data_IF_695740154998
#
_entry.id   IF_695740154998
#
_cell.length_a   1.000
_cell.length_b   1.000
_cell.length_c   1.000
_cell.angle_alpha   90.00
_cell.angle_beta   90.00
_cell.angle_gamma   90.00
#
_symmetry.space_group_name_H-M   'P 1'
#
loop_
_entity.id
_entity.type
_entity.pdbx_description
1 polymer ?
#
# COMPACT_ATOMS: atom_id res chain seq x y z
N UNK A 1 -32.46 61.62 -18.28
CA UNK A 1 -31.28 61.14 -17.32
C UNK A 1 -31.72 60.10 -16.47
N UNK A 2 -31.34 58.49 -17.12
CA UNK A 2 -31.38 57.38 -16.70
C UNK A 2 -30.59 57.24 -15.16
N UNK A 3 -31.04 56.98 -14.03
CA UNK A 3 -30.66 56.54 -12.83
C UNK A 3 -30.70 55.28 -12.48
N UNK A 4 -29.63 54.36 -12.02
CA UNK A 4 -29.64 52.90 -12.60
C UNK A 4 -30.51 51.97 -11.11
N UNK A 5 -30.99 51.26 -11.50
CA UNK A 5 -31.52 50.15 -10.86
C UNK A 5 -30.43 49.23 -10.52
N UNK A 6 -29.20 48.85 -8.92
CA UNK A 6 -28.57 48.36 -9.03
C UNK A 6 -29.16 47.17 -8.29
N UNK A 7 -29.21 45.95 -8.96
CA UNK A 7 -29.59 44.24 -8.29
C UNK A 7 -28.91 43.75 -8.16
N UNK A 8 -28.53 43.23 -6.42
CA UNK A 8 -27.73 42.46 -5.68
C UNK A 8 -28.11 41.49 -5.68
N UNK A 9 -27.30 40.55 -6.88
CA UNK A 9 -27.16 39.12 -6.88
C UNK A 9 -26.47 38.30 -6.19
N UNK A 10 -27.03 38.45 -5.08
CA UNK A 10 -26.57 37.12 -3.63
C UNK A 10 -26.37 35.97 -4.21
N UNK A 11 -25.27 35.58 -4.40
CA UNK A 11 -24.96 34.15 -5.28
C UNK A 11 -24.88 33.32 -3.77
N UNK A 12 -25.73 32.76 -3.43
CA UNK A 12 -24.89 31.84 -2.50
C UNK A 12 -24.19 30.50 -3.20
N UNK A 13 -23.01 30.37 -3.03
CA UNK A 13 -22.68 28.96 -2.98
C UNK A 13 -22.38 27.74 -1.97
N UNK A 14 -23.11 27.32 -2.40
CA UNK A 14 -23.50 25.70 -1.32
C UNK A 14 -22.52 25.05 -2.15
N UNK A 15 -21.35 25.05 -1.34
CA UNK A 15 -20.64 23.90 -1.08
C UNK A 15 -20.80 22.41 -1.20
N UNK A 16 -20.64 21.77 -2.44
CA UNK A 16 -20.78 20.54 -1.89
C UNK A 16 -19.93 20.05 -1.22
N UNK A 17 -19.60 19.54 0.19
CA UNK A 17 -18.74 18.94 0.31
C UNK A 17 -18.18 17.52 -0.32
N UNK A 18 -17.44 17.70 -0.82
CA UNK A 18 -17.47 15.63 -1.67
C UNK A 18 -16.77 15.12 -0.96
N UNK A 19 -17.41 14.46 -0.21
CA UNK A 19 -17.22 13.25 0.64
C UNK A 19 -16.23 12.54 -0.10
N UNK A 20 -14.87 12.45 1.01
CA UNK A 20 -13.43 12.25 0.56
C UNK A 20 -13.29 10.72 0.55
N UNK A 21 -13.57 10.17 -0.28
CA UNK A 21 -13.21 8.60 -0.42
C UNK A 21 -11.87 8.53 0.32
N UNK A 22 -12.69 7.33 1.78
CA UNK A 22 -11.41 6.66 2.59
C UNK A 22 -10.93 5.39 2.21
N UNK A 23 -9.74 5.24 2.03
CA UNK A 23 -8.88 3.79 1.60
C UNK A 23 -8.40 3.42 2.64
N UNK A 24 -8.56 2.26 2.68
CA UNK A 24 -7.98 1.56 3.72
C UNK A 24 -7.62 0.06 4.12
N UNK A 25 -5.98 -0.27 4.24
CA UNK A 25 -6.00 -1.67 4.47
C UNK A 25 -5.37 -2.16 5.63
N UNK A 26 -5.56 -3.63 5.49
CA UNK A 26 -5.51 -4.29 6.81
C UNK A 26 -5.01 -5.58 6.28
N UNK A 27 -4.24 -6.37 7.09
CA UNK A 27 -3.55 -7.47 6.60
C UNK A 27 -3.49 -8.73 8.09
N UNK A 28 -3.52 -9.63 7.52
CA UNK A 28 -3.73 -10.82 8.46
C UNK A 28 -2.98 -11.83 8.05
N UNK A 29 -1.66 -12.19 8.42
CA UNK A 29 -0.17 -13.40 8.26
C UNK A 29 -1.41 -14.56 8.89
N UNK A 30 -1.89 -15.28 7.91
CA UNK A 30 -1.96 -16.73 9.17
C UNK A 30 -0.59 -17.46 9.51
N UNK A 31 -1.37 -18.64 9.82
CA UNK A 31 -0.06 -19.68 9.68
C UNK A 31 0.50 -20.14 8.69
N UNK A 32 -0.29 -20.45 7.23
CA UNK A 32 0.21 -20.69 5.91
C UNK A 32 -0.07 -19.68 4.46
N UNK A 33 -0.95 -18.83 4.60
CA UNK A 33 -1.31 -17.93 3.94
C UNK A 33 -1.49 -16.58 4.42
N UNK A 34 -1.03 -15.78 3.58
CA UNK A 34 -0.66 -14.41 3.94
C UNK A 34 -2.52 -13.95 3.46
N UNK A 35 -3.20 -13.11 4.15
CA UNK A 35 -4.51 -12.18 3.97
C UNK A 35 -4.19 -10.68 3.84
N UNK A 36 -4.80 -10.19 2.80
CA UNK A 36 -4.89 -8.71 2.95
C UNK A 36 -6.42 -8.39 2.57
N UNK A 37 -6.62 -7.51 3.19
CA UNK A 37 -8.41 -6.51 2.66
C UNK A 37 -8.00 -5.05 2.14
N UNK A 38 -8.16 -4.73 1.17
CA UNK A 38 -8.15 -3.35 0.44
C UNK A 38 -9.42 -3.22 0.39
N UNK A 39 -9.71 -1.36 0.97
CA UNK A 39 -11.20 -0.88 0.71
C UNK A 39 -11.16 0.46 0.80
N UNK A 40 -11.79 0.70 -0.22
CA UNK A 40 -12.60 2.21 -0.06
C UNK A 40 -13.60 2.72 0.19
N UNK A 41 -14.01 4.03 1.23
CA UNK A 41 -15.37 3.95 1.73
C UNK A 41 -15.64 5.32 1.20
N UNK A 42 -16.97 5.31 0.63
CA UNK A 42 -17.54 6.84 0.02
C UNK A 42 -18.97 6.97 0.41
N UNK A 43 -19.18 7.60 1.70
CA UNK A 43 -20.49 7.73 2.38
C UNK A 43 -20.91 6.29 2.76
N UNK A 44 -22.06 6.16 2.75
CA UNK A 44 -22.29 4.44 3.26
C UNK A 44 -21.71 3.57 2.89
N UNK A 45 -21.36 3.65 1.22
CA UNK A 45 -20.64 2.67 0.02
C UNK A 45 -19.46 2.18 0.46
N UNK A 46 -18.84 0.84 0.53
CA UNK A 46 -17.83 0.04 0.54
C UNK A 46 -17.51 -0.50 -0.64
N UNK A 47 -16.13 0.05 -1.44
CA UNK A 47 -15.63 -1.12 -2.18
C UNK A 47 -14.48 -1.63 -1.96
N UNK A 48 -13.88 -3.11 -2.27
CA UNK A 48 -12.67 -3.35 -2.13
C UNK A 48 -12.22 -4.31 -2.62
N UNK A 49 -11.13 -5.15 -2.31
CA UNK A 49 -11.05 -6.64 -2.31
C UNK A 49 -10.18 -7.13 -1.32
N UNK A 50 -10.58 -8.75 -1.17
CA UNK A 50 -10.19 -9.94 -0.55
C UNK A 50 -9.13 -10.42 -0.57
N UNK A 51 -7.88 -10.28 -0.43
CA UNK A 51 -6.60 -10.95 -1.34
C UNK A 51 -5.87 -12.57 -0.63
N UNK A 52 -5.96 -13.18 -1.23
CA UNK A 52 -5.25 -14.61 -0.13
C UNK A 52 -4.11 -14.43 -1.02
N UNK A 53 -2.66 -14.96 -0.05
CA UNK A 53 -1.54 -15.18 -1.18
C UNK A 53 -1.11 -16.61 -0.09
N UNK A 54 -1.24 -17.38 -0.89
CA UNK A 54 -1.15 -19.05 -0.62
C UNK A 54 0.41 -19.16 -0.26
N UNK A 55 1.02 -20.03 0.90
CA UNK A 55 2.03 -20.15 1.44
C UNK A 55 3.16 -18.80 1.58
N UNK A 56 2.35 -17.63 1.88
CA UNK A 56 2.94 -16.15 1.24
C UNK A 56 3.56 -16.02 -0.03
N UNK A 57 3.36 -16.83 -1.25
CA UNK A 57 3.78 -16.41 -2.53
C UNK A 57 2.79 -15.28 -3.05
N UNK A 58 3.39 -14.17 -3.23
CA UNK A 58 2.72 -12.85 -3.91
C UNK A 58 2.87 -12.94 -5.48
N UNK A 59 3.03 -14.02 -5.85
CA UNK A 59 2.91 -14.46 -7.55
C UNK A 59 1.80 -14.98 -7.75
N UNK A 60 1.48 -15.43 -6.74
CA UNK A 60 -0.39 -16.48 -6.44
C UNK A 60 -1.45 -15.86 -6.01
N UNK A 61 -1.47 -14.45 -5.65
CA UNK A 61 -2.35 -14.09 -5.01
C UNK A 61 -3.73 -14.30 -5.78
N UNK A 62 -4.59 -14.78 -5.26
CA UNK A 62 -6.29 -14.83 -5.83
C UNK A 62 -6.91 -13.46 -4.57
N UNK A 63 -7.32 -12.83 -5.85
CA UNK A 63 -8.09 -11.69 -5.59
C UNK A 63 -9.55 -11.95 -5.54
N UNK A 64 -10.67 -11.53 -4.85
CA UNK A 64 -12.31 -11.38 -4.64
C UNK A 64 -12.63 -10.35 -4.39
N UNK A 65 -13.50 -9.63 -5.31
CA UNK A 65 -13.80 -8.19 -5.34
C UNK A 65 -14.98 -8.36 -4.40
N UNK A 66 -15.15 -7.40 -3.99
CA UNK A 66 -16.54 -7.03 -2.88
C UNK A 66 -17.42 -5.56 -3.18
N UNK A 67 -18.54 -5.23 -2.61
CA UNK A 67 -18.95 -4.51 -2.56
C UNK A 67 -19.92 -4.40 -1.36
N UNK A 68 -20.18 -3.44 -0.77
CA UNK A 68 -20.90 -3.05 1.02
C UNK A 68 -21.09 -1.88 1.32
N UNK A 69 -21.97 -1.83 2.29
CA UNK A 69 -22.67 -0.66 2.92
C UNK A 69 -22.09 -0.54 4.73
N UNK A 70 -21.72 0.53 5.02
CA UNK A 70 -21.23 0.62 6.21
C UNK A 70 -22.06 1.27 7.28
N UNK A 71 -22.43 1.01 8.59
CA UNK A 71 -23.28 1.20 9.12
C UNK A 71 -22.61 1.87 10.58
N UNK A 72 -22.48 2.92 11.25
CA UNK A 72 -21.01 3.02 12.01
C UNK A 72 -19.63 2.01 11.40
N UNK A 73 -19.75 1.25 12.85
CA UNK A 73 -18.54 0.49 13.00
C UNK A 73 -18.64 -1.04 12.11
N UNK A 74 -19.76 -1.00 11.71
CA UNK A 74 -20.16 -2.52 10.99
C UNK A 74 -20.40 -2.28 9.52
N UNK A 75 -19.75 -3.33 8.96
CA UNK A 75 -19.73 -3.49 7.34
C UNK A 75 -20.14 -4.89 6.82
N UNK A 76 -21.35 -4.59 6.06
CA UNK A 76 -21.80 -5.95 5.37
C UNK A 76 -21.52 -5.65 4.07
N UNK A 77 -20.94 -6.83 3.68
CA UNK A 77 -19.94 -7.29 2.56
C UNK A 77 -20.73 -8.16 1.98
N UNK A 78 -20.54 -8.11 0.39
CA UNK A 78 -20.96 -9.08 -0.74
C UNK A 78 -19.79 -9.46 -1.72
N UNK A 79 -19.67 -10.72 -1.82
CA UNK A 79 -19.40 -10.86 -2.86
C UNK A 79 -19.83 -11.09 -4.36
N UNK A 80 -19.29 -10.90 -5.60
CA UNK A 80 -20.27 -10.85 -6.52
C UNK A 80 -19.57 -12.46 -7.59
N UNK A 81 -18.49 -12.85 -7.15
CA UNK A 81 -17.74 -13.96 -7.83
C UNK A 81 -17.54 -15.11 -7.21
N UNK A 82 -18.22 -15.66 -6.48
CA UNK A 82 -17.95 -16.59 -5.61
C UNK A 82 -16.63 -16.16 -4.03
N UNK A 83 -17.15 -17.29 -2.94
CA UNK A 83 -16.19 -16.26 -1.61
C UNK A 83 -14.80 -16.78 -2.27
N UNK A 84 -13.84 -16.21 -1.16
CA UNK A 84 -12.83 -16.66 -0.59
C UNK A 84 -11.88 -18.00 -0.39
N UNK A 85 -13.28 -18.38 0.38
CA UNK A 85 -13.95 -20.03 0.82
C UNK A 85 -14.59 -20.50 -0.19
N UNK A 86 -14.53 -21.64 -0.51
CA UNK A 86 -15.62 -22.21 -1.31
C UNK A 86 -16.34 -23.17 0.00
N UNK A 87 -17.34 -22.30 0.15
CA UNK A 87 -18.62 -22.79 1.28
C UNK A 87 -19.50 -22.96 0.37
N UNK A 88 -20.36 -24.65 0.38
CA UNK A 88 -21.84 -24.70 -0.43
C UNK A 88 -23.28 -23.92 0.33
N UNK A 89 -22.56 -23.39 1.17
CA UNK A 89 -24.01 -22.58 2.45
C UNK A 89 -23.47 -21.30 2.73
N UNK A 90 -22.43 -20.39 2.36
CA UNK A 90 -22.57 -19.39 3.05
C UNK A 90 -22.71 -18.00 2.28
N UNK A 91 -23.52 -17.41 3.58
CA UNK A 91 -24.81 -16.48 2.85
C UNK A 91 -23.49 -15.49 2.06
N UNK A 92 -23.96 -14.72 1.71
CA UNK A 92 -23.23 -14.12 -0.13
C UNK A 92 -23.12 -12.78 0.78
N UNK A 93 -23.12 -12.40 1.90
CA UNK A 93 -23.48 -11.34 2.82
C UNK A 93 -22.20 -11.44 4.06
N UNK A 94 -21.17 -11.00 4.08
CA UNK A 94 -20.63 -11.07 5.64
C UNK A 94 -20.34 -9.51 6.40
N UNK A 95 -20.57 -10.02 8.19
CA UNK A 95 -20.40 -8.98 8.52
C UNK A 95 -19.41 -8.98 9.08
N UNK A 96 -18.61 -7.79 8.88
CA UNK A 96 -16.68 -7.09 9.22
C UNK A 96 -17.53 -5.74 10.20
N UNK A 97 -16.06 -5.74 11.19
CA UNK A 97 -16.03 -4.46 11.91
C UNK A 97 -15.11 -4.21 12.08
N UNK A 98 -15.04 -2.30 12.20
CA UNK A 98 -14.03 -1.79 12.63
C UNK A 98 -14.13 -1.43 13.74
N UNK A 99 -12.64 -1.78 14.03
CA UNK A 99 -12.35 -1.77 15.77
C UNK A 99 -11.34 -1.20 16.25
N UNK A 100 -11.78 0.63 16.58
CA UNK A 100 -10.69 1.47 17.35
C UNK A 100 -9.76 0.62 18.63
N UNK A 101 -8.84 0.45 18.47
CA UNK A 101 -7.75 0.40 19.48
C UNK A 101 -6.71 1.53 19.82
N UNK A 102 -5.77 1.69 20.86
CA UNK A 102 -5.39 2.47 21.18
C UNK A 102 -3.53 2.55 20.07
N UNK A 103 -3.72 1.52 19.22
CA UNK A 103 -2.38 1.59 18.16
C UNK A 103 -3.03 1.67 16.51
N UNK A 104 -4.51 2.24 16.56
CA UNK A 104 -5.17 2.54 15.46
C UNK A 104 -6.37 1.41 14.99
N UNK A 105 -6.64 1.15 14.03
CA UNK A 105 -7.20 0.31 13.61
C UNK A 105 -7.27 -1.47 13.36
N UNK A 106 -8.37 -2.03 13.48
CA UNK A 106 -8.29 -3.06 13.27
C UNK A 106 -9.43 -3.66 12.80
N UNK A 107 -9.71 -4.63 11.49
CA UNK A 107 -10.96 -5.37 10.80
C UNK A 107 -10.69 -6.52 11.30
N UNK A 108 -12.24 -6.51 11.84
CA UNK A 108 -12.86 -8.10 12.39
C UNK A 108 -13.78 -8.74 11.44
N UNK A 109 -13.28 -9.35 11.05
CA UNK A 109 -13.79 -10.69 10.12
C UNK A 109 -14.03 -11.80 10.36
N UNK A 110 -15.64 -11.80 10.08
CA UNK A 110 -16.05 -13.78 10.22
C UNK A 110 -15.43 -14.41 8.80
N UNK A 111 -15.03 -15.20 9.08
CA UNK A 111 -14.69 -16.39 7.88
C UNK A 111 -15.48 -18.09 7.86
N UNK A 112 -15.25 -18.25 7.11
CA UNK A 112 -15.23 -19.55 7.52
C UNK A 112 -14.21 -21.05 7.09
N UNK A 113 -13.94 -21.59 7.61
CA UNK A 113 -12.64 -22.57 7.17
C UNK A 113 -12.58 -23.88 8.26
N UNK A 114 -11.61 -24.63 7.81
CA UNK A 114 -11.30 -25.98 8.19
C UNK A 114 -10.59 -25.94 10.27
N UNK A 115 -10.97 -26.03 10.91
CA UNK A 115 -10.75 -26.36 12.18
C UNK A 115 -9.45 -27.08 11.52
N UNK A 116 -7.98 -27.44 11.97
CA UNK A 116 -7.28 -28.36 11.68
C UNK A 116 -6.94 -29.20 13.12
N UNK A 117 -7.55 -29.15 14.29
CA UNK A 117 -7.08 -29.82 15.50
C UNK A 117 -8.55 -31.26 15.08
N UNK A 118 -9.72 -30.45 15.10
CA UNK A 118 -10.93 -30.92 14.82
C UNK A 118 -11.47 -31.52 14.12
N UNK A 119 -10.52 -31.47 12.67
CA UNK A 119 -10.97 -31.84 11.33
C UNK A 119 -12.58 -31.27 10.84
N UNK A 120 -13.07 -30.22 11.45
CA UNK A 120 -14.60 -30.14 11.33
C UNK A 120 -14.63 -28.45 10.66
N UNK A 121 -15.46 -28.30 10.01
CA UNK A 121 -15.64 -26.60 9.52
C UNK A 121 -16.64 -25.76 10.00
N UNK A 122 -16.41 -24.54 10.37
CA UNK A 122 -16.78 -23.49 11.05
C UNK A 122 -16.38 -22.09 10.50
N UNK A 123 -17.17 -21.21 10.84
CA UNK A 123 -17.41 -19.80 10.98
C UNK A 123 -16.37 -19.81 12.21
N UNK A 124 -15.37 -18.85 12.06
CA UNK A 124 -14.24 -18.29 12.73
C UNK A 124 -13.87 -16.69 12.51
N UNK A 125 -13.58 -16.41 13.91
CA UNK A 125 -13.33 -14.58 13.45
C UNK A 125 -11.56 -14.36 13.37
N UNK A 126 -11.39 -13.65 12.55
CA UNK A 126 -9.88 -13.54 12.68
C UNK A 126 -10.10 -11.50 12.64
N UNK A 127 -8.49 -11.07 13.79
CA UNK A 127 -8.97 -9.62 13.33
C UNK A 127 -7.54 -9.45 12.70
N UNK A 128 -7.55 -8.33 11.51
CA UNK A 128 -7.13 -8.18 10.83
C UNK A 128 -6.48 -6.74 11.50
N UNK A 129 -5.05 -6.41 11.56
CA UNK A 129 -3.97 -5.20 11.61
C UNK A 129 -3.88 -4.13 10.64
N UNK A 130 -4.00 -2.98 10.69
CA UNK A 130 -3.79 -1.99 9.15
C UNK A 130 -2.45 -2.26 8.68
N UNK A 131 -2.48 -2.34 7.40
CA UNK A 131 -1.35 -2.72 6.78
C UNK A 131 -0.57 -1.98 6.91
N UNK A 132 0.93 -2.16 6.87
CA UNK A 132 2.11 -0.61 7.48
C UNK A 132 1.90 -0.39 6.55
N UNK A 133 1.74 1.57 6.82
CA UNK A 133 2.43 2.43 5.70
C UNK A 133 3.32 2.30 4.85
N UNK A 134 3.56 1.78 3.30
CA UNK A 134 4.82 1.33 3.02
C UNK A 134 6.42 2.06 2.90
N UNK A 135 5.50 3.66 3.53
CA UNK A 135 7.17 4.46 3.57
C UNK A 135 7.42 4.04 4.99
N UNK A 136 6.61 3.91 6.11
CA UNK A 136 7.11 3.64 7.45
C UNK A 136 7.82 2.52 7.39
N UNK A 137 6.99 1.09 6.38
CA UNK A 137 7.95 -0.43 6.71
C UNK A 137 9.07 -0.27 6.13
N UNK A 138 9.36 0.57 4.84
CA UNK A 138 10.58 0.58 3.93
C UNK A 138 11.80 1.50 5.07
N UNK A 139 11.30 3.07 5.95
CA UNK A 139 12.04 3.57 6.82
C UNK A 139 12.34 2.78 7.88
N UNK A 140 11.94 1.62 8.68
CA UNK A 140 12.18 1.37 9.60
C UNK A 140 13.72 0.13 9.60
N UNK A 141 13.55 0.00 8.55
CA UNK A 141 14.51 -1.22 7.51
C UNK A 141 15.65 -0.62 7.20
N UNK A 142 15.75 0.57 6.82
CA UNK A 142 16.47 1.28 5.39
C UNK A 142 18.05 1.82 6.07
N UNK A 143 18.81 1.37 5.63
CA UNK A 143 20.14 1.95 6.01
C UNK A 143 20.60 3.39 5.16
N UNK A 144 21.55 4.06 5.93
CA UNK A 144 21.58 5.31 5.59
C UNK A 144 23.19 5.48 4.50
N UNK A 145 22.81 5.36 3.36
CA UNK A 145 23.80 6.02 2.02
C UNK A 145 24.52 7.40 2.24
N UNK A 146 25.92 6.79 2.87
CA UNK A 146 27.01 8.33 2.85
C UNK A 146 27.99 8.11 1.80
N UNK A 147 28.44 9.45 1.10
CA UNK A 147 29.22 9.45 0.10
C UNK A 147 30.28 9.66 0.97
N UNK A 148 31.99 9.23 0.53
CA UNK A 148 33.35 9.62 0.99
C UNK A 148 33.74 10.85 0.65
N UNK A 149 34.34 11.77 1.58
CA UNK A 149 34.76 12.46 0.93
C UNK A 149 35.50 12.76 -0.23
N UNK A 150 34.45 14.00 -1.13
CA UNK A 150 34.78 14.36 -2.28
C UNK A 150 34.90 13.12 -3.45
N UNK A 151 33.65 12.23 -2.73
CA UNK A 151 33.14 11.33 -3.75
C UNK A 151 31.51 11.67 -4.32
N UNK A 152 31.13 11.67 -5.78
CA UNK A 152 29.55 12.00 -5.61
C UNK A 152 28.85 10.55 -5.82
N UNK A 153 29.32 9.62 -5.27
CA UNK A 153 29.03 7.87 -5.82
C UNK A 153 29.14 7.16 -4.73
N UNK A 154 27.61 6.35 -4.55
CA UNK A 154 28.26 4.57 -3.89
C UNK A 154 27.81 3.97 -4.92
N UNK A 155 28.35 2.28 -4.53
CA UNK A 155 27.96 1.19 -4.79
C UNK A 155 28.06 0.04 -4.44
N UNK A 156 27.03 -1.10 -4.22
CA UNK A 156 27.24 -2.01 -3.79
C UNK A 156 26.29 -3.35 -4.74
N UNK A 157 26.86 -4.70 -4.01
CA UNK A 157 26.49 -5.41 -4.44
C UNK A 157 25.15 -6.16 -3.82
N UNK A 158 23.60 -6.34 -3.92
CA UNK A 158 22.74 -7.07 -3.39
C UNK A 158 22.27 -7.96 -3.47
N UNK A 159 22.10 -8.71 -2.87
CA UNK A 159 21.71 -10.24 -3.09
C UNK A 159 20.43 -10.48 -2.26
N UNK A 160 19.53 -11.00 -3.16
CA UNK A 160 18.03 -11.20 -2.66
C UNK A 160 18.33 -12.87 -2.65
N UNK A 161 17.20 -13.62 -1.57
CA UNK A 161 16.71 -14.86 -1.44
C UNK A 161 15.80 -15.18 -1.93
N UNK A 162 14.68 -14.21 -1.94
CA UNK A 162 13.32 -14.20 -2.45
C UNK A 162 12.74 -13.37 -3.64
N UNK A 163 12.05 -13.21 -4.04
CA UNK A 163 11.07 -12.59 -5.14
C UNK A 163 10.25 -11.40 -3.81
N UNK A 164 10.10 -11.78 -3.25
CA UNK A 164 9.09 -10.75 -2.13
C UNK A 164 10.48 -9.82 -1.56
N UNK A 165 11.48 -10.54 -1.31
CA UNK A 165 12.32 -9.87 -0.60
C UNK A 165 12.94 -8.02 -1.43
N UNK A 166 12.86 -7.18 -0.33
CA UNK A 166 12.84 -5.80 -0.16
C UNK A 166 14.13 -5.12 0.40
N UNK A 167 15.18 -4.38 -0.28
CA UNK A 167 16.13 -3.97 0.48
C UNK A 167 16.40 -2.24 0.39
N UNK A 168 15.95 -1.02 1.73
CA UNK A 168 15.75 -0.31 1.85
C UNK A 168 17.00 0.90 1.98
N UNK A 169 17.01 2.28 1.54
CA UNK A 169 18.20 3.00 1.46
C UNK A 169 17.69 4.45 1.88
N UNK A 170 18.22 5.48 2.92
CA UNK A 170 18.11 6.41 2.99
C UNK A 170 19.13 7.37 2.45
N UNK A 171 19.31 8.28 1.51
CA UNK A 171 20.03 9.24 1.07
C UNK A 171 19.56 10.58 1.40
N UNK A 172 20.19 11.11 1.49
CA UNK A 172 20.16 12.46 2.36
C UNK A 172 20.88 13.37 1.12
N UNK A 173 19.52 14.24 0.30
CA UNK A 173 19.74 15.10 -0.67
C UNK A 173 19.24 16.70 -0.51
N UNK A 174 19.50 17.21 -1.09
CA UNK A 174 19.12 18.55 -1.57
C UNK A 174 18.17 19.21 -2.88
N UNK A 175 17.66 19.78 -2.31
CA UNK A 175 16.36 20.15 -3.67
C UNK A 175 17.64 20.84 -4.94
N UNK A 176 16.96 20.79 -6.57
CA UNK A 176 18.09 21.24 -7.44
C UNK A 176 19.41 20.48 -7.53
N UNK A 177 19.52 19.27 -7.33
CA UNK A 177 20.64 17.97 -7.11
C UNK A 177 19.96 17.53 -7.90
N UNK A 178 21.19 16.77 -9.26
CA UNK A 178 20.99 15.76 -9.86
C UNK A 178 21.03 14.63 -9.65
N UNK A 179 20.38 13.14 -9.44
CA UNK A 179 20.52 11.99 -8.72
C UNK A 179 20.51 11.27 -9.87
N UNK A 180 20.76 9.85 -9.85
CA UNK A 180 21.07 9.06 -10.71
C UNK A 180 21.22 7.57 -9.94
N UNK A 181 20.04 6.54 -9.86
CA UNK A 181 20.44 5.20 -9.46
C UNK A 181 20.34 4.44 -10.63
N UNK A 182 21.30 3.51 -10.72
CA UNK A 182 21.37 2.05 -11.42
C UNK A 182 21.58 0.88 -10.74
N UNK A 183 20.35 0.17 -11.24
CA UNK A 183 20.18 -1.31 -10.63
C UNK A 183 19.72 -2.45 -11.85
N UNK A 184 21.07 -2.74 -12.66
CA UNK A 184 20.53 -3.62 -13.69
C UNK A 184 19.84 -5.20 -12.87
N UNK A 185 18.78 -5.24 -13.24
CA UNK A 185 17.82 -6.93 -12.83
C UNK A 185 17.21 -6.38 -11.77
N UNK A 186 17.26 -5.22 -11.22
CA UNK A 186 16.49 -4.79 -10.31
C UNK A 186 15.04 -4.17 -10.21
N UNK A 187 14.09 -4.18 -9.65
CA UNK A 187 13.35 -2.52 -9.90
C UNK A 187 13.62 -1.39 -8.63
N UNK A 188 13.41 -0.68 -9.27
CA UNK A 188 13.95 0.57 -8.06
C UNK A 188 12.67 1.13 -7.79
N UNK A 189 12.08 1.59 -6.53
CA UNK A 189 10.87 2.58 -6.18
C UNK A 189 11.19 3.32 -5.32
N UNK A 190 10.72 4.34 -4.70
CA UNK A 190 11.14 5.12 -3.89
C UNK A 190 10.19 6.37 -3.37
N UNK A 191 10.48 7.05 -1.98
CA UNK A 191 9.87 7.72 -1.64
C UNK A 191 10.80 9.20 -1.57
N UNK A 192 9.80 10.13 -1.85
CA UNK A 192 9.95 11.33 -1.42
C UNK A 192 10.41 11.81 -0.30
N UNK A 193 10.79 12.89 0.53
CA UNK A 193 10.84 13.11 2.01
C UNK A 193 9.69 13.69 2.47
N UNK A 194 8.60 14.06 1.60
CA UNK A 194 7.37 14.31 2.17
C UNK A 194 6.53 13.22 2.14
N UNK A 195 7.29 11.84 1.94
CA UNK A 195 6.62 10.52 2.25
C UNK A 195 5.94 10.09 1.03
N UNK A 196 5.62 10.74 0.12
CA UNK A 196 5.13 10.67 -1.45
C UNK A 196 5.76 9.36 -2.06
N UNK A 197 5.10 8.53 -2.35
CA UNK A 197 5.87 7.37 -3.25
C UNK A 197 5.97 7.93 -4.80
N UNK A 198 6.98 7.53 -5.57
CA UNK A 198 7.17 7.40 -6.79
C UNK A 198 6.25 6.61 -7.57
N UNK A 199 5.62 7.23 -8.32
CA UNK A 199 4.86 6.32 -9.22
C UNK A 199 5.63 6.53 -10.66
N UNK A 200 6.44 5.82 -11.01
CA UNK A 200 6.83 5.37 -12.43
C UNK A 200 6.72 4.18 -12.72
N UNK A 201 5.71 3.86 -13.87
CA UNK A 201 5.17 2.22 -13.86
C UNK A 201 6.94 1.22 -14.44
N UNK A 202 6.67 -0.07 -13.95
CA UNK A 202 7.16 -1.11 -13.67
C UNK A 202 8.98 -0.96 -13.64
N UNK A 203 9.67 -1.78 -12.77
CA UNK A 203 10.98 -1.88 -12.86
C UNK A 203 11.81 -0.96 -13.61
N UNK A 204 12.26 0.47 -13.10
CA UNK A 204 13.41 0.79 -13.65
C UNK A 204 14.89 0.40 -13.58
N UNK A 205 15.33 -0.63 -14.29
CA UNK A 205 16.74 -0.55 -14.07
C UNK A 205 17.76 0.48 -13.82
N UNK A 206 17.54 1.63 -14.53
CA UNK A 206 18.10 3.28 -14.33
C UNK A 206 16.89 4.12 -13.92
N UNK A 207 16.41 4.91 -12.99
CA UNK A 207 15.99 6.23 -12.17
C UNK A 207 16.86 7.15 -12.46
N UNK A 208 16.36 8.56 -12.64
CA UNK A 208 17.19 9.49 -12.96
C UNK A 208 16.45 10.64 -12.72
N UNK A 209 16.53 11.24 -11.83
CA UNK A 209 16.33 13.35 -11.72
C UNK A 209 17.18 14.25 -12.52
N UNK A 210 16.62 14.92 -12.89
CA UNK A 210 17.37 15.88 -13.63
C UNK A 210 17.56 16.99 -12.37
N UNK A 211 16.63 17.44 -11.64
CA UNK A 211 16.50 18.53 -10.55
C UNK A 211 15.85 17.87 -9.58
N UNK A 212 15.86 17.57 -8.25
CA UNK A 212 15.36 17.41 -7.41
C UNK A 212 14.07 18.64 -6.62
N UNK A 213 13.00 18.23 -6.80
CA UNK A 213 12.06 19.15 -6.34
C UNK A 213 12.32 19.54 -4.82
N UNK A 214 13.12 18.47 -3.95
CA UNK A 214 12.66 18.98 -2.85
C UNK A 214 13.95 18.62 -1.62
N UNK A 215 14.22 18.83 -0.77
CA UNK A 215 15.60 18.85 -0.12
C UNK A 215 14.81 17.51 0.90
N UNK A 216 16.26 16.72 1.43
CA UNK A 216 15.84 15.72 2.63
C UNK A 216 15.91 14.18 2.49
N UNK A 217 15.55 13.55 3.65
CA UNK A 217 15.92 11.69 3.25
C UNK A 217 15.12 11.41 1.83
N UNK A 218 15.40 11.21 0.98
CA UNK A 218 15.23 10.11 0.11
C UNK A 218 14.91 8.75 0.25
N UNK A 219 13.82 8.18 0.14
CA UNK A 219 13.93 6.66 0.64
C UNK A 219 13.78 5.67 -0.82
N UNK A 220 14.80 5.33 -0.73
CA UNK A 220 14.82 4.10 -1.98
C UNK A 220 14.74 2.64 -1.62
N UNK A 221 14.23 1.73 -2.21
CA UNK A 221 13.89 0.61 -2.38
C UNK A 221 14.10 -0.71 -3.48
N UNK A 222 14.95 -1.39 -3.44
CA UNK A 222 15.23 -2.10 -4.42
C UNK A 222 14.83 -3.30 -4.58
N UNK A 223 14.15 -4.12 -5.06
CA UNK A 223 14.06 -5.44 -5.51
C UNK A 223 14.08 -6.01 -6.22
N UNK A 224 14.33 -7.35 -6.77
CA UNK A 224 14.53 -8.38 -7.56
C UNK A 224 13.54 -7.88 -8.95
N UNK A 225 14.01 -7.77 -10.04
CA UNK A 225 13.01 -7.66 -11.34
C UNK A 225 12.92 -8.91 -11.83
N UNK A 226 12.75 -10.14 -11.22
CA UNK A 226 12.96 -11.57 -12.02
C UNK A 226 13.17 -12.67 -10.05
N UNK A 227 13.81 -13.40 -11.01
CA UNK A 227 14.36 -14.52 -10.48
C UNK A 227 15.29 -13.91 -9.20
N UNK A 228 15.12 -14.27 -8.18
CA UNK A 228 15.90 -13.88 -6.64
C UNK A 228 17.42 -14.07 -7.75
N UNK A 229 18.42 -12.91 -6.83
CA UNK A 229 19.81 -12.82 -7.16
C UNK A 229 20.90 -11.74 -6.37
N UNK A 230 21.91 -11.81 -7.49
CA UNK A 230 22.63 -10.41 -7.03
C UNK A 230 22.55 -9.73 -8.10
N UNK A 231 22.25 -8.56 -7.47
CA UNK A 231 22.33 -7.09 -8.40
C UNK A 231 23.24 -5.97 -8.30
N UNK A 232 23.54 -5.29 -8.89
CA UNK A 232 24.61 -4.38 -8.91
C UNK A 232 24.21 -2.95 -9.03
N UNK A 233 24.10 -2.37 -7.70
CA UNK A 233 23.30 -0.96 -7.11
C UNK A 233 24.55 -0.07 -7.32
N UNK A 234 24.32 1.08 -8.00
CA UNK A 234 24.74 2.25 -8.07
C UNK A 234 24.52 3.71 -8.12
N UNK A 235 24.68 4.47 -6.87
CA UNK A 235 23.90 6.03 -6.50
C UNK A 235 25.13 7.01 -6.53
N UNK A 236 24.20 7.70 -7.70
CA UNK A 236 24.90 8.96 -7.63
C UNK A 236 24.31 10.62 -7.81
N UNK A 237 24.97 11.39 -6.94
CA UNK A 237 24.47 12.81 -7.04
C UNK A 237 24.87 13.87 -7.48
N UNK A 238 24.85 14.68 -7.90
CA UNK A 238 25.83 16.12 -8.35
C UNK A 238 24.51 17.30 -7.71
#
# INVERSE_FOLDING_TARGET
>A
MQKALSILVGILTIGVAAASAQSKCFENNGLKDGHSVEMSISGKTVTGSFSIAPDYDTDRVKRYEFTGMIAGSVISVKFPDQTPVEVPSSPSTKRWTLVRTTSGEKLRVTLYGKNYTTNKWGSYTADYTMCKDPYDEAASTAKRITFAKGTTAWASDLSFTSKGEKKSYKLGLRSGQKVSVLAPGCGISFFYPDKTPYEEGTAIDTWGSDKLPQSGDYLFVISPAGEPGVCKVRFEAR
#
